data_IF_505077729473
#
_entry.id   IF_505077729473
#
_cell.length_a   1.000
_cell.length_b   1.000
_cell.length_c   1.000
_cell.angle_alpha   90.00
_cell.angle_beta   90.00
_cell.angle_gamma   90.00
#
_symmetry.space_group_name_H-M   'P 1'
#
loop_
_entity.id
_entity.type
_entity.pdbx_description
1 polymer ?
#
# COMPACT_ATOMS: atom_id res chain seq x y z
N UNK A 1 -6.98 -3.25 -48.23
CA UNK A 1 -5.92 -3.54 -47.73
C UNK A 1 -6.43 -4.67 -46.56
N UNK A 2 -6.81 -5.71 -47.44
CA UNK A 2 -7.40 -6.70 -46.81
C UNK A 2 -6.88 -8.40 -47.05
N UNK A 3 -5.49 -8.06 -47.07
CA UNK A 3 -4.79 -9.03 -48.03
C UNK A 3 -3.21 -9.37 -46.71
N UNK A 4 -3.10 -8.89 -45.48
CA UNK A 4 -1.96 -9.19 -44.97
C UNK A 4 -2.55 -9.65 -43.30
N UNK A 5 -3.59 -9.95 -43.21
CA UNK A 5 -4.17 -10.80 -41.41
C UNK A 5 -4.18 -13.00 -41.40
N UNK A 6 -3.51 -13.20 -42.90
CA UNK A 6 -3.94 -14.54 -42.93
C UNK A 6 -2.34 -15.34 -42.66
N UNK A 7 -1.30 -14.89 -42.22
CA UNK A 7 -0.13 -15.56 -41.56
C UNK A 7 0.48 -15.44 -40.18
N UNK A 8 -0.67 -15.32 -39.21
CA UNK A 8 -0.58 -15.01 -38.00
C UNK A 8 -1.59 -16.68 -37.25
N UNK A 9 -2.39 -17.13 -38.03
CA UNK A 9 -3.36 -18.15 -37.67
C UNK A 9 -3.09 -19.78 -37.84
N UNK A 10 -1.87 -19.75 -37.97
CA UNK A 10 -1.70 -21.45 -38.36
C UNK A 10 -0.29 -22.24 -37.77
N UNK A 11 -0.20 -21.95 -36.44
CA UNK A 11 1.11 -21.90 -35.50
C UNK A 11 0.70 -23.09 -34.43
N UNK A 12 -1.04 -22.89 -33.78
CA UNK A 12 -1.62 -23.43 -32.53
C UNK A 12 -2.14 -24.64 -32.60
N UNK A 13 -2.45 -25.38 -33.84
CA UNK A 13 -3.60 -26.13 -34.05
C UNK A 13 -2.93 -27.83 -34.48
N UNK A 14 -1.04 -28.18 -33.74
CA UNK A 14 -0.56 -29.08 -34.14
C UNK A 14 -0.52 -29.72 -32.11
N UNK A 15 -1.75 -29.63 -31.19
CA UNK A 15 -1.21 -30.63 -30.43
C UNK A 15 -2.16 -32.04 -29.96
N UNK A 16 -2.19 -32.67 -30.75
CA UNK A 16 -3.42 -33.49 -31.35
C UNK A 16 -3.66 -34.15 -29.70
N UNK A 17 -4.67 -34.51 -29.08
CA UNK A 17 -5.28 -34.98 -28.54
C UNK A 17 -5.62 -36.42 -29.23
N UNK A 18 -5.50 -37.62 -28.36
CA UNK A 18 -5.90 -38.97 -28.85
C UNK A 18 -5.20 -40.08 -28.62
N UNK A 19 -5.17 -40.68 -27.92
CA UNK A 19 -5.60 -42.38 -27.45
C UNK A 19 -5.79 -42.55 -26.23
N UNK A 20 -6.42 -44.39 -26.09
CA UNK A 20 -6.95 -44.36 -25.11
C UNK A 20 -6.70 -45.71 -24.24
N UNK A 21 -7.11 -45.65 -23.75
CA UNK A 21 -7.74 -47.23 -22.99
C UNK A 21 -6.55 -48.32 -22.48
N UNK A 22 -7.39 -48.82 -20.95
CA UNK A 22 -7.14 -50.42 -20.44
C UNK A 22 -5.90 -50.72 -20.02
N UNK A 23 -6.12 -51.31 -18.94
CA UNK A 23 -5.02 -52.51 -17.96
C UNK A 23 -5.17 -52.17 -16.85
N UNK A 24 -6.28 -53.05 -15.97
CA UNK A 24 -6.29 -53.46 -14.63
C UNK A 24 -4.94 -54.27 -14.17
N UNK A 25 -4.65 -54.98 -13.35
CA UNK A 25 -4.50 -56.09 -12.57
C UNK A 25 -4.07 -55.57 -11.17
N UNK A 26 -5.05 -56.77 -10.49
CA UNK A 26 -4.97 -56.77 -9.13
C UNK A 26 -3.82 -58.16 -8.67
N UNK A 27 -3.35 -58.03 -8.05
CA UNK A 27 -2.29 -59.37 -7.13
C UNK A 27 -2.24 -58.87 -5.47
N UNK A 28 -2.96 -60.01 -5.38
CA UNK A 28 -3.27 -60.67 -3.86
C UNK A 28 -1.47 -60.88 -3.16
N UNK A 29 -1.28 -61.14 -1.24
CA UNK A 29 -0.93 -61.67 -0.60
C UNK A 29 0.29 -62.04 -0.32
N UNK A 30 1.14 -62.23 0.73
CA UNK A 30 0.13 -62.85 2.21
C UNK A 30 1.64 -62.56 3.00
N UNK A 31 1.15 -62.88 4.60
CA UNK A 31 1.75 -63.10 5.56
C UNK A 31 2.98 -64.01 5.73
N UNK A 32 3.93 -64.01 6.73
CA UNK A 32 4.02 -64.47 8.05
C UNK A 32 5.59 -64.18 8.41
N UNK A 33 5.75 -63.86 9.78
CA UNK A 33 4.92 -64.35 10.95
C UNK A 33 6.18 -65.54 11.57
N UNK A 34 7.01 -65.19 12.66
CA UNK A 34 7.70 -66.57 13.41
C UNK A 34 8.70 -65.98 14.37
N UNK A 35 8.08 -65.32 15.77
CA UNK A 35 8.03 -66.07 16.88
C UNK A 35 9.65 -65.77 17.42
N UNK A 36 9.77 -65.93 18.66
CA UNK A 36 9.92 -66.36 19.79
C UNK A 36 9.77 -65.63 21.80
N UNK A 37 9.03 -66.46 21.84
CA UNK A 37 8.28 -65.85 23.52
C UNK A 37 10.05 -65.25 24.50
N UNK A 38 9.84 -64.58 25.35
CA UNK A 38 10.15 -65.24 26.99
C UNK A 38 9.46 -64.17 28.19
N UNK A 39 8.39 -64.74 28.48
CA UNK A 39 8.08 -63.52 29.67
C UNK A 39 9.05 -64.35 30.98
N UNK A 40 9.28 -63.45 32.14
CA UNK A 40 9.43 -63.58 33.45
C UNK A 40 8.88 -62.34 33.96
N UNK A 41 7.52 -62.89 35.46
CA UNK A 41 6.98 -62.15 36.12
C UNK A 41 8.24 -62.50 37.23
N UNK A 42 7.66 -61.14 37.99
CA UNK A 42 7.81 -60.81 39.15
C UNK A 42 6.69 -59.82 39.83
N UNK A 43 6.15 -60.07 40.84
CA UNK A 43 5.16 -59.92 41.96
C UNK A 43 6.18 -58.62 42.48
N UNK A 44 6.16 -57.33 43.31
CA UNK A 44 5.73 -56.50 43.96
C UNK A 44 4.75 -55.11 44.04
N UNK A 45 4.19 -55.10 44.87
CA UNK A 45 3.02 -54.20 45.97
C UNK A 45 4.12 -53.37 45.95
N UNK A 46 3.19 -51.95 45.47
CA UNK A 46 2.85 -50.78 46.87
C UNK A 46 3.33 -49.11 46.20
N UNK A 47 2.41 -48.52 46.68
CA UNK A 47 1.98 -46.84 46.74
C UNK A 47 1.54 -46.31 45.25
N UNK A 48 0.08 -45.51 45.80
CA UNK A 48 -0.54 -44.86 44.98
C UNK A 48 0.19 -42.99 45.58
N UNK A 49 0.52 -42.58 44.60
CA UNK A 49 0.37 -40.92 44.95
C UNK A 49 0.01 -40.66 43.35
N UNK A 50 -0.68 -39.60 42.99
CA UNK A 50 -1.03 -39.03 41.70
C UNK A 50 0.01 -37.86 41.49
N UNK A 51 1.11 -38.57 40.66
CA UNK A 51 1.76 -38.05 39.70
C UNK A 51 0.99 -36.55 39.45
N UNK A 52 0.89 -35.35 39.15
CA UNK A 52 0.32 -34.51 38.18
C UNK A 52 0.56 -35.12 36.70
N UNK A 53 -0.23 -35.14 35.33
CA UNK A 53 -0.49 -35.72 34.28
C UNK A 53 0.66 -34.52 33.84
N UNK A 54 1.26 -34.80 32.72
CA UNK A 54 1.91 -34.14 31.66
C UNK A 54 0.87 -33.05 31.23
N UNK A 55 1.20 -31.49 30.83
CA UNK A 55 0.37 -30.85 30.26
C UNK A 55 0.47 -31.31 29.30
N UNK A 56 -0.54 -31.74 27.90
CA UNK A 56 -1.28 -32.03 27.12
C UNK A 56 -0.40 -30.75 26.22
N UNK A 57 0.58 -31.36 24.98
CA UNK A 57 1.37 -30.47 24.27
C UNK A 57 0.40 -29.80 23.08
N UNK A 58 -0.98 -30.40 22.89
CA UNK A 58 -1.51 -30.36 21.77
C UNK A 58 -2.66 -29.23 21.54
N UNK A 59 -3.04 -28.08 23.03
CA UNK A 59 -3.75 -26.99 23.21
C UNK A 59 -2.87 -26.22 22.31
N UNK A 60 -3.67 -25.06 20.44
CA UNK A 60 -2.83 -24.43 20.02
C UNK A 60 -3.25 -23.38 20.72
N UNK A 61 -2.12 -22.78 20.93
CA UNK A 61 -2.11 -21.01 21.59
C UNK A 61 -2.65 -20.58 20.43
N UNK A 62 -3.78 -19.79 20.70
CA UNK A 62 -4.55 -19.05 19.15
C UNK A 62 -3.85 -17.47 19.40
N UNK A 63 -2.64 -17.48 18.94
CA UNK A 63 -2.14 -15.93 19.00
C UNK A 63 -3.04 -15.25 17.46
N UNK A 64 -4.15 -14.86 17.97
CA UNK A 64 -4.76 -14.12 17.61
C UNK A 64 -4.61 -12.54 17.73
N UNK A 65 -5.14 -11.67 17.33
CA UNK A 65 -5.45 -10.46 18.22
C UNK A 65 -6.94 -9.90 16.98
N UNK A 66 -7.33 -9.19 17.47
CA UNK A 66 -8.53 -8.04 16.79
C UNK A 66 -8.42 -6.91 16.21
N UNK A 67 -8.94 -6.59 15.07
CA UNK A 67 -9.25 -5.55 14.34
C UNK A 67 -10.70 -5.09 14.32
N UNK A 68 -10.23 -3.59 14.12
CA UNK A 68 -11.77 -2.98 13.07
C UNK A 68 -11.34 -2.58 12.05
N UNK A 69 -12.51 -3.17 11.28
CA UNK A 69 -12.67 -2.56 9.51
C UNK A 69 -13.54 -1.73 9.79
N UNK A 70 -14.05 -0.78 8.69
CA UNK A 70 -14.86 0.08 8.50
C UNK A 70 -15.83 0.00 7.57
N UNK A 71 -17.28 -0.16 7.18
CA UNK A 71 -17.98 -0.63 6.11
C UNK A 71 -19.09 0.20 5.90
N UNK A 72 -19.41 0.88 4.92
CA UNK A 72 -20.97 1.36 4.86
C UNK A 72 -21.74 0.60 4.79
N UNK A 73 -23.26 1.11 4.82
CA UNK A 73 -24.37 0.48 5.36
C UNK A 73 -25.81 0.57 4.04
N UNK A 74 -26.37 -0.39 3.63
CA UNK A 74 -27.71 0.19 2.64
C UNK A 74 -28.50 0.72 3.58
N UNK A 75 -29.02 1.74 2.67
CA UNK A 75 -29.84 2.98 3.17
C UNK A 75 -29.55 3.90 3.85
N UNK A 76 -27.98 3.93 4.29
CA UNK A 76 -27.58 5.32 4.61
C UNK A 76 -27.76 6.65 3.66
N UNK A 77 -27.81 7.75 3.91
CA UNK A 77 -27.90 8.69 2.93
C UNK A 77 -26.76 9.29 3.06
N UNK A 78 -25.99 8.77 4.16
CA UNK A 78 -24.20 9.89 4.29
C UNK A 78 -23.32 8.94 3.68
N UNK A 79 -22.84 9.27 2.89
CA UNK A 79 -22.03 8.16 2.12
C UNK A 79 -20.55 8.45 3.51
N UNK A 80 -20.43 9.04 3.82
CA UNK A 80 -19.18 8.84 4.85
C UNK A 80 -19.49 8.17 6.30
N UNK A 81 -21.16 7.88 6.48
CA UNK A 81 -20.94 6.97 7.67
C UNK A 81 -20.86 5.67 7.26
N UNK A 82 -19.78 4.88 8.36
CA UNK A 82 -19.57 3.88 8.32
C UNK A 82 -18.93 3.06 9.67
N UNK A 83 -19.44 1.99 9.85
CA UNK A 83 -19.65 1.21 10.70
C UNK A 83 -18.50 0.02 11.30
N UNK A 84 -17.90 0.12 12.28
CA UNK A 84 -17.31 -1.39 13.00
C UNK A 84 -17.29 -2.20 12.83
N UNK A 85 -16.91 -3.38 11.99
CA UNK A 85 -16.69 -4.34 12.49
C UNK A 85 -15.64 -5.30 12.45
N UNK A 86 -15.24 -6.12 13.55
CA UNK A 86 -14.52 -6.79 13.90
C UNK A 86 -13.55 -8.00 13.31
N UNK A 87 -12.50 -7.95 12.97
CA UNK A 87 -11.76 -8.78 11.89
C UNK A 87 -10.92 -10.19 13.41
N UNK A 88 -10.80 -10.97 13.61
CA UNK A 88 -9.67 -11.82 13.94
C UNK A 88 -8.92 -12.51 13.28
N UNK A 89 -7.34 -11.61 13.14
CA UNK A 89 -6.86 -11.90 12.58
C UNK A 89 -5.07 -12.42 13.34
N UNK A 90 -4.24 -13.01 12.86
CA UNK A 90 -3.12 -13.99 13.28
C UNK A 90 -2.47 -12.53 13.93
N UNK A 91 -2.12 -12.55 15.35
CA UNK A 91 -1.18 -11.59 15.89
C UNK A 91 -0.11 -11.26 14.60
N UNK A 92 -0.16 -9.92 14.78
CA UNK A 92 1.26 -9.31 14.12
C UNK A 92 1.95 -7.67 14.82
N UNK A 93 2.90 -7.44 14.39
CA UNK A 93 3.49 -6.19 14.75
C UNK A 93 2.85 -5.15 13.31
N UNK A 94 2.41 -5.07 12.15
CA UNK A 94 2.01 -4.41 11.07
C UNK A 94 0.19 -4.60 11.48
N UNK A 95 -0.05 -4.54 12.09
CA UNK A 95 -1.43 -3.76 12.57
C UNK A 95 -2.05 -3.37 11.83
N UNK A 96 -1.94 -1.98 11.43
CA UNK A 96 -2.03 -1.12 10.18
C UNK A 96 -2.63 -2.03 9.07
N UNK A 97 -1.21 -2.29 8.27
CA UNK A 97 -1.35 -2.90 7.10
C UNK A 97 -2.54 -4.45 7.14
N UNK A 98 -2.41 -5.04 8.53
CA UNK A 98 -3.57 -6.13 8.41
C UNK A 98 -4.96 -5.91 8.45
N UNK A 99 -4.96 -4.76 9.17
CA UNK A 99 -6.38 -3.77 9.05
C UNK A 99 -7.07 -3.40 7.55
N UNK A 100 -6.19 -2.79 6.81
CA UNK A 100 -6.20 -2.56 5.75
C UNK A 100 -6.53 -3.83 4.27
N UNK A 101 -5.61 -4.83 5.02
CA UNK A 101 -5.66 -5.95 3.97
C UNK A 101 -7.16 -7.04 4.52
N UNK A 102 -8.01 -6.80 5.34
CA UNK A 102 -8.61 -7.27 5.51
C UNK A 102 -10.02 -6.25 5.27
N UNK A 103 -9.68 -5.23 5.05
CA UNK A 103 -11.06 -4.14 4.66
C UNK A 103 -10.66 -3.91 2.97
N UNK A 104 -9.64 -4.29 2.32
CA UNK A 104 -9.59 -4.34 0.73
C UNK A 104 -10.26 -5.49 0.35
N UNK A 105 -10.51 -6.92 1.21
CA UNK A 105 -11.30 -8.21 0.82
C UNK A 105 -12.95 -7.65 0.69
N UNK A 106 -13.22 -6.93 1.51
CA UNK A 106 -14.60 -6.20 1.08
C UNK A 106 -15.37 -6.97 2.43
N UNK A 107 -16.33 -6.98 2.53
CA UNK A 107 -17.53 -7.60 2.67
C UNK A 107 -17.51 -8.93 3.10
N UNK A 108 -17.44 -10.03 4.11
CA UNK A 108 -18.12 -11.21 3.56
C UNK A 108 -19.67 -11.39 3.25
N UNK A 109 -19.94 -12.24 2.79
CA UNK A 109 -21.28 -12.65 2.57
C UNK A 109 -22.16 -12.40 3.42
N UNK A 110 -21.50 -13.10 4.68
CA UNK A 110 -22.73 -12.75 5.77
C UNK A 110 -22.48 -11.77 6.33
N UNK A 111 -21.75 -10.65 6.08
CA UNK A 111 -21.85 -9.26 6.21
C UNK A 111 -22.95 -8.36 5.38
N UNK A 112 -22.95 -8.94 4.27
CA UNK A 112 -23.34 -8.60 3.06
C UNK A 112 -25.10 -8.66 3.47
N UNK A 113 -25.19 -10.11 3.38
CA UNK A 113 -26.54 -10.56 4.45
C UNK A 113 -27.28 -9.43 5.33
N UNK A 114 -26.30 -9.02 6.43
CA UNK A 114 -26.46 -8.29 7.19
C UNK A 114 -26.59 -6.52 7.09
N UNK A 115 -26.47 -6.03 5.76
CA UNK A 115 -26.62 -4.93 5.24
C UNK A 115 -25.37 -4.25 4.60
N UNK A 116 -24.18 -4.88 5.49
CA UNK A 116 -22.92 -3.94 4.87
C UNK A 116 -22.30 -3.86 3.41
N UNK A 117 -21.47 -3.13 3.14
CA UNK A 117 -21.10 -2.49 1.54
C UNK A 117 -20.16 -2.05 2.09
N UNK A 118 -19.36 -2.06 0.61
CA UNK A 118 -18.79 -1.46 0.30
C UNK A 118 -17.96 -1.64 -1.41
N UNK A 119 -17.20 -0.35 -1.82
CA UNK A 119 -16.49 -0.55 -2.45
C UNK A 119 -15.44 -1.95 -3.26
N UNK A 120 -14.77 -1.95 -1.82
CA UNK A 120 -14.06 -3.22 -1.46
C UNK A 120 -15.22 -4.34 -1.79
N UNK A 121 -14.05 -5.56 -2.57
CA UNK A 121 -14.76 -6.84 -3.02
C UNK A 121 -13.27 -8.05 -2.78
N UNK A 122 -13.40 -8.75 -3.32
CA UNK A 122 -12.29 -10.06 -3.52
C UNK A 122 -11.44 -9.51 -4.50
N UNK A 123 -11.69 -9.01 -5.62
CA UNK A 123 -10.95 -8.11 -6.44
C UNK A 123 -10.29 -7.33 -5.87
N UNK A 124 -10.18 -6.42 -4.62
CA UNK A 124 -9.34 -5.69 -4.15
C UNK A 124 -8.33 -6.14 -3.22
N UNK A 125 -8.56 -7.39 -2.61
CA UNK A 125 -7.80 -7.81 -1.80
C UNK A 125 -6.16 -7.81 -1.55
N UNK A 126 -5.34 -7.46 -2.62
CA UNK A 126 -4.29 -7.40 -3.12
C UNK A 126 -3.71 -6.02 -3.05
N UNK A 127 -4.49 -4.73 -3.41
CA UNK A 127 -3.78 -3.58 -3.74
C UNK A 127 -3.21 -2.69 -2.78
N UNK A 128 -3.13 -3.13 -1.60
CA UNK A 128 -2.20 -2.38 -0.95
C UNK A 128 -0.44 -2.64 -1.58
N UNK A 129 0.13 -1.80 -1.65
CA UNK A 129 1.46 -1.70 -2.32
C UNK A 129 2.52 -1.45 -0.53
N UNK A 130 2.13 -0.23 -0.13
CA UNK A 130 2.46 0.00 1.23
C UNK A 130 1.72 0.96 2.19
N UNK A 131 1.95 0.89 3.50
CA UNK A 131 1.51 1.49 4.42
C UNK A 131 3.28 2.36 5.12
N UNK A 132 2.84 3.15 5.30
CA UNK A 132 4.06 4.18 6.05
C UNK A 132 3.14 5.21 6.80
N UNK A 133 3.75 5.14 8.10
CA UNK A 133 3.28 6.13 8.83
C UNK A 133 4.39 7.04 9.75
N UNK A 134 4.50 8.20 9.57
CA UNK A 134 5.17 9.29 9.90
C UNK A 134 4.74 10.54 10.16
N UNK A 135 5.12 10.90 11.53
CA UNK A 135 4.61 12.34 11.31
C UNK A 135 3.17 12.50 11.92
N UNK A 136 2.71 11.24 12.60
CA UNK A 136 1.50 10.84 12.71
C UNK A 136 0.64 10.80 11.42
N UNK A 137 0.71 11.02 10.56
CA UNK A 137 0.37 10.85 8.73
C UNK A 137 0.73 9.23 8.28
N UNK A 138 -0.38 8.82 7.87
CA UNK A 138 -0.36 7.73 7.38
C UNK A 138 -0.42 7.57 5.92
N UNK A 139 0.56 7.47 5.08
CA UNK A 139 1.04 7.28 3.57
C UNK A 139 0.08 5.95 3.09
N UNK A 140 -1.02 5.50 2.46
CA UNK A 140 -1.57 4.36 1.93
C UNK A 140 -1.29 4.48 0.43
N UNK A 141 -0.32 3.56 -0.26
CA UNK A 141 0.21 3.35 -1.01
C UNK A 141 -0.94 2.04 -2.29
N UNK A 142 -1.92 2.59 -2.60
CA UNK A 142 -2.43 1.21 -3.53
C UNK A 142 -1.33 1.24 -5.15
N UNK A 143 -2.00 0.12 -5.50
CA UNK A 143 -2.06 -0.14 -6.78
C UNK A 143 -2.73 0.41 -7.91
N UNK A 144 -2.90 1.12 -8.92
CA UNK A 144 -3.70 1.60 -9.51
C UNK A 144 -5.48 0.56 -10.25
N UNK A 145 -5.73 1.03 -8.94
CA UNK A 145 -7.62 0.25 -8.57
C UNK A 145 -8.35 1.03 -9.68
N UNK A 146 -8.42 2.23 -10.59
CA UNK A 146 -8.98 2.76 -10.97
C UNK A 146 -9.98 2.01 -12.22
N UNK A 147 -9.47 1.38 -12.86
CA UNK A 147 -10.39 0.04 -13.30
C UNK A 147 -11.23 -0.96 -12.51
N UNK A 148 -10.58 -1.20 -11.24
CA UNK A 148 -11.00 -1.96 -10.37
C UNK A 148 -12.75 -1.31 -9.58
N UNK A 149 -12.20 -0.18 -8.95
CA UNK A 149 -13.53 0.37 -8.58
C UNK A 149 -13.72 1.70 -9.07
N UNK A 150 -14.28 2.27 -10.39
CA UNK A 150 -14.28 3.16 -10.98
C UNK A 150 -15.43 4.12 -10.51
N UNK A 151 -16.38 3.64 -9.41
CA UNK A 151 -16.96 3.80 -8.94
C UNK A 151 -16.94 4.93 -7.78
N UNK A 152 -15.44 4.62 -7.20
CA UNK A 152 -14.69 5.69 -6.16
C UNK A 152 -14.89 6.67 -7.16
N UNK A 153 -14.83 7.29 -8.23
CA UNK A 153 -15.00 8.74 -8.61
C UNK A 153 -15.93 9.49 -8.62
N UNK A 154 -17.09 8.64 -8.27
CA UNK A 154 -18.37 9.78 -8.18
C UNK A 154 -18.07 10.46 -6.70
N UNK A 155 -19.14 11.46 -6.45
CA UNK A 155 -19.14 12.19 -5.19
C UNK A 155 -19.41 11.02 -3.56
N UNK A 156 -20.22 10.15 -3.78
CA UNK A 156 -20.57 9.32 -2.68
C UNK A 156 -19.49 8.31 -2.62
N UNK A 157 -18.93 8.10 -4.05
CA UNK A 157 -17.70 6.44 -3.84
C UNK A 157 -16.57 6.90 -3.41
N UNK A 158 -16.33 8.71 -3.73
CA UNK A 158 -14.72 9.27 -3.12
C UNK A 158 -15.18 9.19 -1.37
N UNK A 159 -16.58 9.92 -1.15
CA UNK A 159 -16.72 10.20 0.10
C UNK A 159 -16.63 8.24 1.02
N UNK A 160 -17.25 7.10 0.47
CA UNK A 160 -17.12 6.14 1.30
C UNK A 160 -15.38 5.65 1.23
N UNK A 161 -15.06 5.44 0.17
CA UNK A 161 -13.93 5.08 -0.02
C UNK A 161 -12.75 5.64 1.34
N UNK A 162 -13.24 6.87 1.10
CA UNK A 162 -12.13 7.85 2.11
C UNK A 162 -12.68 8.04 3.63
N UNK A 163 -13.62 7.39 4.02
CA UNK A 163 -14.39 7.39 5.53
C UNK A 163 -13.74 5.80 5.80
N UNK A 164 -13.89 4.51 5.00
CA UNK A 164 -13.80 3.71 5.44
C UNK A 164 -12.18 3.22 5.43
N UNK A 165 -11.82 3.48 4.79
CA UNK A 165 -10.02 3.88 5.27
C UNK A 165 -9.51 4.42 6.37
N UNK A 166 -9.90 6.04 6.18
CA UNK A 166 -9.61 6.45 7.14
C UNK A 166 -10.09 5.97 8.33
N UNK A 167 -11.47 5.49 8.29
CA UNK A 167 -11.79 5.27 10.20
C UNK A 167 -11.33 3.90 10.56
N UNK A 168 -10.79 3.26 9.34
CA UNK A 168 -10.17 2.34 9.46
C UNK A 168 -8.41 2.02 10.11
N UNK A 169 -7.78 3.50 9.98
CA UNK A 169 -6.52 3.65 10.44
C UNK A 169 -7.09 4.70 11.77
N UNK A 170 -7.48 5.32 11.34
CA UNK A 170 -7.56 6.21 12.97
C UNK A 170 -8.27 5.84 14.13
N UNK A 171 -8.35 4.33 13.38
CA UNK A 171 -8.66 3.88 15.02
C UNK A 171 -7.21 3.47 16.16
N UNK A 172 -6.22 3.62 15.32
CA UNK A 172 -4.96 3.90 15.86
C UNK A 172 -4.81 5.33 16.12
N UNK A 173 -4.11 5.40 17.40
CA UNK A 173 -3.90 6.73 18.29
C UNK A 173 -3.05 7.32 17.70
N UNK A 174 -1.87 6.64 17.08
CA UNK A 174 -0.42 7.12 16.19
C UNK A 174 -1.05 8.06 15.06
N UNK A 175 -2.00 7.43 14.42
CA UNK A 175 -2.58 7.96 13.17
C UNK A 175 -3.34 9.33 13.49
N UNK A 176 -3.17 10.08 12.56
CA UNK A 176 -4.14 11.66 12.85
C UNK A 176 -4.37 12.24 11.47
N UNK A 177 -4.02 11.29 10.64
CA UNK A 177 -4.18 12.13 9.30
C UNK A 177 -3.98 10.58 8.14
N UNK A 178 -4.53 10.55 7.44
CA UNK A 178 -4.50 9.41 5.91
C UNK A 178 -4.01 10.22 5.09
N UNK A 179 -3.16 9.94 4.00
CA UNK A 179 -3.15 10.67 2.36
C UNK A 179 -3.14 9.05 1.69
N UNK A 180 -3.93 8.80 0.73
CA UNK A 180 -4.08 8.00 -0.49
C UNK A 180 -3.23 8.10 -1.36
N UNK A 181 -2.96 7.13 -1.92
CA UNK A 181 -1.92 7.43 -3.31
C UNK A 181 -1.95 6.69 -4.40
N UNK A 182 -1.83 6.37 -5.68
CA UNK A 182 -1.83 5.57 -6.67
C UNK A 182 -0.38 5.42 -7.18
N UNK A 183 0.49 4.25 -7.40
CA UNK A 183 1.59 3.57 -7.07
C UNK A 183 2.75 5.02 -7.19
N UNK A 184 2.51 5.47 -5.69
CA UNK A 184 3.05 6.54 -4.82
C UNK A 184 2.98 7.94 -5.50
N UNK A 185 2.06 8.09 -6.00
CA UNK A 185 1.45 9.00 -6.93
C UNK A 185 -0.35 9.56 -5.98
N UNK A 186 0.20 10.57 -5.38
CA UNK A 186 -1.00 11.33 -4.38
C UNK A 186 -1.88 12.06 -5.19
N UNK A 187 -1.30 13.23 -5.59
CA UNK A 187 -2.25 13.82 -6.88
C UNK A 187 -3.05 12.78 -7.88
N UNK A 188 -2.15 11.99 -8.34
CA UNK A 188 -3.34 10.70 -9.23
C UNK A 188 -4.63 10.23 -8.33
N UNK A 189 -4.49 10.08 -7.26
CA UNK A 189 -5.31 9.26 -6.26
C UNK A 189 -6.54 10.58 -6.29
N UNK A 190 -5.86 11.84 -5.80
CA UNK A 190 -7.29 12.79 -5.21
C UNK A 190 -7.71 13.62 -6.41
N UNK A 191 -6.99 14.21 -7.83
CA UNK A 191 -7.54 14.21 -8.65
C UNK A 191 -8.33 13.34 -9.20
N UNK A 192 -8.37 11.64 -8.96
CA UNK A 192 -9.36 10.81 -9.76
C UNK A 192 -10.54 10.27 -8.73
N UNK A 193 -10.21 10.87 -7.62
CA UNK A 193 -11.77 11.40 -7.04
C UNK A 193 -11.93 12.61 -6.74
N UNK A 194 -11.77 13.38 -7.48
CA UNK A 194 -12.44 14.63 -7.52
C UNK A 194 -12.26 15.78 -6.62
N UNK A 195 -11.35 15.40 -5.79
CA UNK A 195 -10.87 16.06 -4.31
C UNK A 195 -9.69 17.40 -4.83
N UNK A 196 -8.83 16.99 -5.49
CA UNK A 196 -7.66 17.36 -6.07
C UNK A 196 -6.75 17.73 -4.97
N UNK A 197 -5.60 18.56 -4.71
CA UNK A 197 -4.53 18.82 -3.64
C UNK A 197 -5.09 20.03 -2.42
N UNK A 198 -5.04 19.28 -1.21
CA UNK A 198 -6.04 20.39 -0.69
C UNK A 198 -4.69 20.17 1.13
N UNK A 199 -5.06 21.34 1.96
CA UNK A 199 -4.55 20.96 3.31
C UNK A 199 -4.67 19.88 4.07
N UNK A 200 -6.33 19.63 4.28
CA UNK A 200 -6.94 18.25 4.29
C UNK A 200 -6.35 16.94 4.10
N UNK A 201 -5.15 16.82 2.82
CA UNK A 201 -4.35 15.90 2.32
C UNK A 201 -2.71 16.11 1.93
N UNK A 202 -2.63 16.80 2.67
CA UNK A 202 -1.05 17.59 3.10
C UNK A 202 -0.53 18.29 1.89
N UNK A 203 -1.45 18.69 0.74
CA UNK A 203 -1.29 19.34 -0.54
C UNK A 203 -0.71 17.99 -1.51
N UNK A 204 -1.33 17.11 -1.53
CA UNK A 204 -0.52 16.07 -1.84
C UNK A 204 1.03 15.55 -1.71
N UNK A 205 1.37 15.86 -0.58
CA UNK A 205 2.51 15.36 -0.36
C UNK A 205 2.86 13.83 -0.37
N UNK A 206 4.10 13.68 -1.05
CA UNK A 206 4.21 12.03 -1.40
C UNK A 206 5.63 11.66 -1.27
N UNK A 207 6.86 13.02 -0.75
CA UNK A 207 7.99 12.33 -0.38
C UNK A 207 8.34 11.22 0.20
N UNK A 208 7.42 11.01 1.75
CA UNK A 208 7.18 9.48 2.35
C UNK A 208 7.39 8.39 1.79
N UNK A 209 6.76 8.48 0.40
CA UNK A 209 6.03 7.16 -0.36
C UNK A 209 7.57 7.19 -1.78
N UNK A 210 8.46 8.26 -1.62
CA UNK A 210 9.35 8.06 -2.92
C UNK A 210 10.71 8.30 -2.39
N UNK A 211 11.37 7.73 -0.91
CA UNK A 211 12.67 7.66 -0.32
C UNK A 211 13.45 6.86 -0.98
N UNK A 212 13.00 5.94 -2.09
CA UNK A 212 14.11 5.02 -3.03
C UNK A 212 14.95 5.87 -4.25
N UNK A 213 14.04 6.89 -4.35
CA UNK A 213 14.25 7.95 -5.73
C UNK A 213 14.78 9.10 -4.78
N UNK A 214 14.40 10.17 -3.56
CA UNK A 214 14.75 11.14 -3.62
C UNK A 214 14.16 10.83 -2.24
N UNK A 215 15.11 11.38 -1.26
CA UNK A 215 15.41 12.18 0.20
C UNK A 215 15.75 13.16 0.84
N UNK A 216 14.48 13.81 0.91
CA UNK A 216 14.96 15.75 1.31
C UNK A 216 15.31 15.73 2.26
N UNK A 217 16.30 15.88 2.90
CA UNK A 217 16.83 16.15 4.49
C UNK A 217 16.11 17.49 4.67
N UNK A 218 16.28 18.66 4.29
CA UNK A 218 15.55 20.28 4.48
C UNK A 218 14.86 20.52 3.62
N UNK A 219 13.56 21.07 3.63
CA UNK A 219 13.16 21.35 4.45
C UNK A 219 12.16 20.15 4.86
N UNK A 220 11.87 19.55 6.27
CA UNK A 220 11.07 18.41 6.72
C UNK A 220 9.53 18.94 6.41
N UNK A 221 9.03 17.79 6.33
CA UNK A 221 7.40 18.21 6.27
C UNK A 221 6.76 18.70 7.15
N UNK A 222 5.89 19.86 6.85
CA UNK A 222 5.30 20.58 7.48
C UNK A 222 6.21 21.72 8.56
N UNK A 223 7.41 21.93 7.80
CA UNK A 223 8.46 23.15 8.09
C UNK A 223 8.03 24.21 8.31
N UNK A 224 8.31 24.92 8.86
CA UNK A 224 8.09 26.60 8.55
C UNK A 224 9.40 27.22 7.75
N UNK A 225 8.87 27.77 6.25
CA UNK A 225 10.21 28.29 5.44
C UNK A 225 10.29 30.01 5.22
N UNK A 226 10.83 30.60 5.10
CA UNK A 226 11.46 32.33 4.82
C UNK A 226 12.28 32.09 3.36
N UNK A 227 12.00 33.16 2.83
CA UNK A 227 12.88 33.44 1.15
C UNK A 227 13.91 33.87 1.83
N UNK A 228 14.86 33.55 1.25
CA UNK A 228 15.34 32.29 0.40
C UNK A 228 15.17 31.13 1.02
N UNK A 229 14.73 29.72 0.54
CA UNK A 229 14.54 28.80 1.26
C UNK A 229 15.92 27.73 0.94
N UNK A 230 16.79 27.10 1.80
CA UNK A 230 17.99 26.20 1.34
C UNK A 230 17.03 24.64 1.87
N UNK A 231 16.96 24.17 0.19
CA UNK A 231 16.24 22.94 0.37
C UNK A 231 17.52 21.98 -0.16
N UNK A 232 17.84 20.91 0.60
CA UNK A 232 19.00 19.61 0.59
C UNK A 232 18.27 18.54 0.96
N UNK A 233 19.03 17.47 -0.11
CA UNK A 233 18.89 15.74 0.11
C UNK A 233 20.03 15.26 -1.05
N UNK A 234 19.50 14.18 -0.86
CA UNK A 234 20.27 12.97 -2.18
C UNK A 234 18.55 12.83 -3.62
N UNK A 235 19.18 12.44 -4.29
CA UNK A 235 18.11 11.81 -5.55
C UNK A 235 18.97 10.87 -5.67
N UNK A 236 18.53 10.18 -6.50
CA UNK A 236 19.20 9.02 -7.85
C UNK A 236 19.65 10.17 -8.58
N UNK A 237 20.94 9.09 -9.65
CA UNK A 237 21.48 9.99 -10.44
C UNK A 237 20.43 10.07 -11.35
N UNK A 238 19.72 9.29 -11.58
CA UNK A 238 18.04 9.06 -13.17
C UNK A 238 17.73 10.52 -12.83
N UNK A 239 17.48 11.23 -11.65
CA UNK A 239 16.68 12.82 -10.96
C UNK A 239 17.62 13.61 -11.76
N UNK A 240 18.61 13.49 -12.35
CA UNK A 240 19.34 14.25 -12.58
C UNK A 240 19.25 14.62 -14.52
N UNK A 241 19.98 16.04 -14.49
CA UNK A 241 20.48 15.55 -16.50
C UNK A 241 21.01 17.52 -16.06
N UNK A 242 22.46 16.93 -16.59
CA UNK A 242 23.56 18.17 -16.71
C UNK A 242 23.91 18.33 -15.29
N UNK A 243 23.77 17.71 -14.14
CA UNK A 243 23.47 17.61 -12.61
C UNK A 243 22.86 18.63 -12.20
N UNK A 244 21.50 18.78 -12.72
CA UNK A 244 20.45 19.35 -11.96
C UNK A 244 19.41 19.39 -12.38
N UNK A 245 18.17 18.87 -11.53
CA UNK A 245 16.88 19.01 -11.62
C UNK A 245 16.05 20.54 -11.28
N UNK A 246 14.97 20.33 -11.85
CA UNK A 246 13.79 21.58 -11.52
C UNK A 246 13.13 21.63 -10.48
N UNK A 247 13.20 22.86 -9.68
CA UNK A 247 12.29 22.70 -8.29
C UNK A 247 11.40 24.01 -8.35
N UNK A 248 9.90 23.88 -7.82
CA UNK A 248 8.87 24.36 -7.69
C UNK A 248 8.63 25.10 -6.08
N UNK A 249 8.10 26.28 -5.92
CA UNK A 249 7.71 26.45 -4.67
C UNK A 249 6.03 26.89 -5.15
N UNK A 250 4.91 26.29 -4.67
CA UNK A 250 3.95 26.48 -5.14
C UNK A 250 2.94 26.90 -3.53
N UNK A 251 2.19 27.65 -4.02
CA UNK A 251 1.54 27.85 -2.43
C UNK A 251 -0.29 27.55 -2.35
N UNK A 252 -0.77 27.40 -1.43
CA UNK A 252 -1.87 26.37 -1.11
C UNK A 252 -3.00 26.39 -1.81
N UNK A 253 -2.81 27.35 -3.45
CA UNK A 253 -3.97 26.67 -4.26
C UNK A 253 -3.12 26.49 -5.70
N UNK A 254 -1.95 26.08 -5.27
CA UNK A 254 -0.93 25.39 -6.66
C UNK A 254 -0.43 26.57 -7.60
N UNK A 255 -0.25 27.49 -7.22
CA UNK A 255 -0.01 29.28 -7.89
C UNK A 255 1.90 28.89 -7.76
N UNK A 256 2.74 28.89 -8.96
CA UNK A 256 4.32 28.67 -8.68
C UNK A 256 4.53 30.49 -8.13
N UNK A 257 5.11 30.36 -6.85
CA UNK A 257 5.53 31.77 -6.44
C UNK A 257 6.88 31.74 -6.17
N UNK A 258 7.53 30.81 -6.67
CA UNK A 258 8.93 30.53 -6.94
C UNK A 258 9.68 29.34 -7.48
N UNK A 259 10.76 29.92 -8.12
CA UNK A 259 11.20 28.36 -9.23
C UNK A 259 12.55 28.64 -9.11
N UNK A 260 13.61 27.67 -9.16
CA UNK A 260 14.70 27.24 -9.64
C UNK A 260 15.30 26.05 -9.69
N UNK A 261 17.01 25.60 -9.60
CA UNK A 261 16.98 24.10 -9.51
C UNK A 261 18.19 23.73 -8.56
N UNK A 262 17.98 22.74 -8.48
CA UNK A 262 18.48 21.88 -7.54
C UNK A 262 20.05 21.25 -8.09
N UNK A 263 21.33 21.44 -7.27
CA UNK A 263 22.58 20.99 -8.40
C UNK A 263 23.02 20.22 -7.37
N UNK A 264 23.66 19.13 -8.36
CA UNK A 264 24.37 17.93 -8.09
C UNK A 264 25.77 18.26 -7.02
N UNK A 265 26.27 17.92 -5.93
CA UNK A 265 27.83 18.31 -5.28
C UNK A 265 28.44 17.06 -5.23
N UNK A 266 27.94 16.17 -6.24
CA UNK A 266 29.37 15.11 -6.39
C UNK A 266 29.02 14.49 -8.17
N UNK A 267 29.82 13.78 -8.15
CA UNK A 267 29.46 12.73 -9.53
C UNK A 267 27.91 12.43 -9.90
N UNK A 268 27.31 12.89 -10.77
CA UNK A 268 25.68 12.13 -11.04
C UNK A 268 25.36 11.14 -11.78
N UNK A 269 26.23 11.07 -12.76
CA UNK A 269 26.33 9.57 -13.69
C UNK A 269 26.19 8.47 -13.18
N UNK A 270 25.29 8.04 -12.35
CA UNK A 270 25.51 6.95 -11.36
C UNK A 270 23.94 6.50 -11.30
N UNK A 271 23.61 5.21 -11.25
CA UNK A 271 22.24 4.51 -10.36
C UNK A 271 22.32 4.86 -8.55
N UNK A 272 23.68 5.39 -8.33
CA UNK A 272 23.47 5.90 -6.52
C UNK A 272 22.64 6.81 -6.06
N UNK A 273 22.76 7.33 -5.02
CA UNK A 273 22.08 8.87 -4.39
C UNK A 273 23.06 9.08 -4.70
N UNK A 274 22.77 10.71 -5.06
CA UNK A 274 23.76 11.86 -5.11
C UNK A 274 22.85 13.00 -4.62
N UNK A 275 24.10 13.92 -3.45
CA UNK A 275 23.63 14.63 -2.65
C UNK A 275 23.34 16.07 -3.47
N UNK A 276 22.15 16.64 -3.33
CA UNK A 276 22.17 18.01 -4.38
C UNK A 276 21.59 18.94 -3.07
N UNK A 277 21.66 20.68 -3.46
CA UNK A 277 21.51 21.72 -2.69
C UNK A 277 20.73 22.34 -3.82
N UNK A 278 19.37 23.30 -3.15
CA UNK A 278 19.04 24.52 -4.16
C UNK A 278 18.75 25.88 -2.63
N UNK A 279 19.02 27.16 -3.60
CA UNK A 279 18.35 28.04 -2.85
C UNK A 279 17.32 28.52 -3.67
N UNK A 280 15.85 28.91 -3.25
CA UNK A 280 15.43 29.22 -4.27
C UNK A 280 14.48 30.75 -3.40
N UNK A 281 14.53 31.83 -3.77
CA UNK A 281 13.73 32.98 -3.68
C UNK A 281 12.35 32.78 -3.68
N UNK A 282 11.27 32.77 -3.26
CA UNK A 282 10.54 33.12 -3.66
C UNK A 282 9.08 34.55 -2.90
N UNK A 283 8.28 35.02 -3.26
CA UNK A 283 7.50 35.80 -3.10
C UNK A 283 6.72 35.38 -2.18
N UNK A 284 6.61 35.70 -0.66
CA UNK A 284 5.66 35.22 0.48
C UNK A 284 4.12 35.47 -0.11
N UNK A 285 3.37 34.57 0.12
CA UNK A 285 2.39 34.66 -0.57
C UNK A 285 1.11 35.05 1.01
N UNK A 286 0.07 35.37 0.78
CA UNK A 286 -0.96 35.67 1.45
C UNK A 286 -1.58 34.20 2.52
N UNK A 287 -1.03 33.01 1.75
CA UNK A 287 -1.42 32.04 1.86
C UNK A 287 -0.54 31.72 3.27
N UNK A 288 -1.20 30.13 4.02
CA UNK A 288 -0.21 29.96 5.38
C UNK A 288 0.51 28.49 4.78
N UNK A 289 -0.12 27.73 3.47
CA UNK A 289 0.50 26.69 3.37
C UNK A 289 0.94 26.79 1.69
N UNK A 290 2.22 25.82 1.47
CA UNK A 290 2.45 25.63 -0.24
C UNK A 290 2.85 24.10 0.33
N UNK A 291 3.89 24.14 -1.15
CA UNK A 291 4.43 22.85 -1.40
C UNK A 291 5.87 23.11 -2.20
N UNK A 292 6.65 22.39 -2.01
CA UNK A 292 7.96 22.48 -2.76
C UNK A 292 7.70 20.90 -3.44
N UNK A 293 7.95 21.17 -4.64
CA UNK A 293 8.27 20.64 -5.86
C UNK A 293 9.44 20.13 -6.42
N UNK A 294 10.02 19.01 -6.40
CA UNK A 294 11.57 18.15 -6.90
C UNK A 294 10.72 17.58 -8.38
N UNK A 295 10.94 18.18 -9.00
CA UNK A 295 10.70 17.43 -10.33
C UNK A 295 11.83 16.83 -11.08
N UNK A 296 11.56 15.71 -11.58
CA UNK A 296 12.54 14.71 -12.56
C UNK A 296 13.15 15.59 -13.55
N UNK A 297 14.23 15.99 -14.27
CA UNK A 297 14.36 16.37 -15.18
C UNK A 297 14.45 15.73 -16.28
N UNK A 298 13.67 15.97 -16.84
CA UNK A 298 12.82 15.06 -18.18
C UNK A 298 13.27 15.95 -19.91
N UNK A 299 14.39 15.88 -19.92
CA UNK A 299 14.70 16.37 -21.16
C UNK A 299 13.97 16.18 -22.65
N UNK A 300 13.57 14.75 -22.27
CA UNK A 300 12.61 14.14 -23.53
C UNK A 300 11.43 15.06 -23.74
N UNK A 301 10.82 15.36 -23.40
CA UNK A 301 9.29 16.06 -22.71
C UNK A 301 8.21 15.13 -22.80
N UNK A 302 8.55 13.95 -22.32
CA UNK A 302 7.51 12.44 -22.43
C UNK A 302 7.25 12.57 -21.15
N UNK A 303 6.11 12.42 -21.08
CA UNK A 303 5.31 12.15 -19.69
C UNK A 303 5.40 11.24 -19.01
N UNK A 304 5.65 10.06 -19.77
CA UNK A 304 5.91 8.59 -19.06
C UNK A 304 7.35 9.12 -17.91
N UNK A 305 8.14 9.89 -18.68
CA UNK A 305 9.55 9.86 -17.94
C UNK A 305 9.32 11.25 -16.76
N UNK A 306 7.92 11.80 -16.67
CA UNK A 306 7.49 12.83 -15.83
C UNK A 306 8.28 11.61 -14.39
N UNK A 307 8.47 12.87 -13.29
CA UNK A 307 8.07 12.21 -12.04
C UNK A 307 8.34 13.72 -10.58
N UNK A 308 7.50 12.94 -9.77
CA UNK A 308 7.84 14.28 -8.68
C UNK A 308 7.85 13.99 -7.74
N UNK A 309 8.33 14.31 -6.37
CA UNK A 309 8.40 14.34 -4.71
C UNK A 309 8.06 15.83 -4.56
N UNK A 310 6.78 15.97 -3.74
CA UNK A 310 6.01 16.91 -2.90
C UNK A 310 6.79 17.15 -1.34
N UNK A 311 6.77 18.08 -1.35
CA UNK A 311 6.59 18.43 0.39
C UNK A 311 6.16 19.80 0.86
N UNK A 312 4.69 18.92 1.56
CA UNK A 312 4.27 19.83 1.94
C UNK A 312 4.96 21.46 3.03
N UNK A 313 4.71 22.64 3.29
CA UNK A 313 5.29 23.45 3.49
C UNK A 313 4.74 24.55 4.79
N UNK A 314 4.94 25.17 5.41
CA UNK A 314 4.17 26.87 5.94
C UNK A 314 4.96 27.89 6.10
N UNK A 315 4.72 28.99 5.19
CA UNK A 315 5.22 30.18 5.09
C UNK A 315 5.36 31.39 6.47
N UNK A 316 6.39 31.84 6.32
CA UNK A 316 6.71 32.30 7.87
C UNK A 316 5.92 33.91 7.59
#
# INVERSE_FOLDING_TARGET
METILKNKLIAVIIVLLLMTMAGCVIWYGTKNASNTDNQQNNNQKTNNTPTPTPDDPTKPTNNTTTVKIYFSKTGDTDCSKVYAINRTIPKTTMIGTAALNQLFKGPTDTEKTNGYTSLFSSKTANILNSLQVTNGVAYVNLKDIRTLIPSASSSCGSAQFIAEVESTLEQFNTVKKVVNAIDSDVEKFYEWVQIGCQISNNLCENAPLKTNLVKVTSPRSSAKISSPVSITGEARGSWFFEASFPIKIVDEQGKVIGSGIATATSDWMTSNFVPFTANISFTAPATTYGAIILERDNPSGLAINDDSVRVFVRFK
#
